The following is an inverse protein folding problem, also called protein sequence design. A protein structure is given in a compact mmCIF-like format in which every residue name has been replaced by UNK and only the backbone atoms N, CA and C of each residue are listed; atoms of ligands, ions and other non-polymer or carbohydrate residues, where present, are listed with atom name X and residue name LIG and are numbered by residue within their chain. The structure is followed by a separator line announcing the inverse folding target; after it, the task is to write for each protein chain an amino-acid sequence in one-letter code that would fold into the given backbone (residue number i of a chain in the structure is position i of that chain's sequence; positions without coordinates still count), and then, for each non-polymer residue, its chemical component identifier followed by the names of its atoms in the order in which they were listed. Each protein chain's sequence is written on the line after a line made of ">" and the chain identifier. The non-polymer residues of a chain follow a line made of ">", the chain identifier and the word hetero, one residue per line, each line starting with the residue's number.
data_IF_118273068625
#
_entry.id   IF_118273068625
#
_cell.length_a   1.000
_cell.length_b   1.000
_cell.length_c   1.000
_cell.angle_alpha   90.00
_cell.angle_beta   90.00
_cell.angle_gamma   90.00
#
_symmetry.space_group_name_H-M   'P 1'
#
loop_
_entity.id
_entity.type
_entity.pdbx_description
1 polymer ?
#
# COMPACT_ATOMS: atom_id res chain seq x y z
N UNK A 1 8.59 3.72 12.18
CA UNK A 1 8.06 2.76 11.91
C UNK A 1 6.50 2.57 11.22
N UNK A 2 5.80 4.03 11.62
CA UNK A 2 4.41 4.13 11.15
C UNK A 2 4.62 4.17 9.58
N UNK A 3 5.80 5.18 8.36
CA UNK A 3 5.69 5.58 7.66
C UNK A 3 6.02 4.45 6.81
N UNK A 4 7.11 3.18 7.65
CA UNK A 4 6.85 2.05 7.30
C UNK A 4 5.88 1.04 6.77
N UNK A 5 5.48 1.03 7.89
CA UNK A 5 3.37 0.41 7.52
C UNK A 5 3.20 0.56 6.62
N UNK A 6 2.85 2.19 6.51
CA UNK A 6 2.03 2.55 5.22
C UNK A 6 2.83 2.80 3.60
N UNK A 7 4.04 2.97 3.72
CA UNK A 7 5.10 2.43 2.28
C UNK A 7 4.90 1.09 1.73
N UNK A 8 5.34 0.33 2.39
CA UNK A 8 5.09 -1.30 2.30
C UNK A 8 3.70 -2.20 2.58
N UNK A 9 2.85 -1.17 2.96
CA UNK A 9 1.45 -2.09 3.00
C UNK A 9 1.37 -2.97 4.05
N UNK A 10 2.28 -2.86 5.00
CA UNK A 10 2.22 -3.83 6.19
C UNK A 10 0.64 -4.15 6.77
N UNK A 11 -0.19 -3.27 6.69
CA UNK A 11 -1.52 -2.64 7.21
C UNK A 11 -2.20 -3.86 6.46
N UNK A 12 -2.16 -3.87 5.21
CA UNK A 12 -3.27 -4.56 4.02
C UNK A 12 -2.43 -6.11 3.85
N UNK A 13 -1.74 -6.23 4.55
CA UNK A 13 -0.74 -7.85 5.03
C UNK A 13 -1.66 -8.04 6.20
N UNK A 14 -1.96 -7.40 6.99
CA UNK A 14 -2.54 -8.00 8.25
C UNK A 14 -4.08 -7.60 8.03
N UNK A 15 -4.65 -7.17 7.34
CA UNK A 15 -6.06 -7.41 7.19
C UNK A 15 -5.82 -8.86 6.08
N UNK A 16 -5.18 -9.20 5.43
CA UNK A 16 -5.41 -10.28 4.54
C UNK A 16 -5.24 -11.24 5.56
N UNK A 17 -4.69 -11.29 6.65
CA UNK A 17 -3.89 -12.37 7.12
C UNK A 17 -5.07 -12.72 8.65
N UNK A 18 -5.76 -11.30 8.92
CA UNK A 18 -6.61 -11.65 9.51
C UNK A 18 -8.30 -12.29 9.20
N UNK A 19 -8.56 -11.88 8.00
CA UNK A 19 -9.58 -12.40 6.73
C UNK A 19 -9.25 -14.08 6.70
N UNK A 20 -8.12 -14.05 6.50
CA UNK A 20 -7.63 -15.41 6.07
C UNK A 20 -7.88 -16.62 7.51
N UNK A 21 -7.63 -16.18 9.02
CA UNK A 21 -8.00 -16.41 10.17
C UNK A 21 -9.38 -16.35 10.60
N UNK A 22 -10.32 -15.45 10.22
CA UNK A 22 -11.56 -15.33 10.35
C UNK A 22 -12.20 -16.57 9.17
N UNK A 23 -12.07 -16.97 8.02
CA UNK A 23 -12.47 -18.07 7.20
C UNK A 23 -12.06 -19.08 7.68
N UNK A 24 -11.06 -19.54 8.63
CA UNK A 24 -10.29 -20.99 9.14
C UNK A 24 -11.13 -20.76 10.53
N UNK A 25 -12.27 -20.15 10.87
CA UNK A 25 -12.63 -20.17 12.18
C UNK A 25 -12.17 -19.81 13.45
N UNK A 26 -11.41 -18.96 13.07
CA UNK A 26 -10.42 -18.78 14.11
C UNK A 26 -10.23 -17.22 14.20
N UNK A 27 -10.66 -16.85 15.76
CA UNK A 27 -11.16 -15.36 15.91
C UNK A 27 -9.62 -14.79 16.33
N UNK A 28 -8.85 -13.77 15.83
CA UNK A 28 -8.13 -12.79 16.23
C UNK A 28 -8.27 -11.77 16.45
N UNK A 29 -8.42 -11.18 17.57
CA UNK A 29 -8.22 -9.61 18.24
C UNK A 29 -7.44 -8.90 17.83
N UNK A 30 -5.88 -9.43 18.51
CA UNK A 30 -5.16 -8.48 18.19
C UNK A 30 -3.70 -9.04 17.12
N UNK A 31 -2.96 -7.97 16.57
CA UNK A 31 -2.06 -8.17 15.69
C UNK A 31 -1.07 -7.71 15.55
N UNK A 32 0.46 -7.96 16.15
CA UNK A 32 1.27 -7.38 16.68
C UNK A 32 2.71 -7.28 16.08
N UNK A 33 3.29 -6.23 15.21
CA UNK A 33 4.55 -6.06 14.92
C UNK A 33 5.43 -6.23 15.46
N UNK A 34 6.62 -6.42 15.19
CA UNK A 34 7.76 -6.53 15.82
C UNK A 34 9.04 -6.08 14.82
N UNK A 35 9.35 -4.97 15.26
CA UNK A 35 10.39 -4.01 14.23
C UNK A 35 11.73 -4.19 15.00
N UNK A 36 12.69 -4.72 14.66
CA UNK A 36 13.86 -4.97 14.53
C UNK A 36 15.09 -4.23 13.85
N UNK A 37 15.90 -3.49 14.41
CA UNK A 37 17.11 -2.71 13.88
C UNK A 37 18.18 -3.76 13.36
N UNK A 38 18.42 -3.29 12.38
CA UNK A 38 19.37 -4.24 11.77
C UNK A 38 21.05 -3.73 11.58
N UNK A 39 20.83 -2.52 12.34
CA UNK A 39 22.62 -1.93 12.72
C UNK A 39 21.95 -2.12 14.53
N UNK A 40 23.31 -2.10 14.51
CA UNK A 40 23.56 -1.84 16.39
C UNK A 40 23.23 -0.98 16.87
N UNK A 41 22.39 -0.68 17.95
CA UNK A 41 22.22 -1.80 19.03
C UNK A 41 21.09 -2.54 18.66
N UNK A 42 20.61 -2.80 17.80
CA UNK A 42 19.72 -3.78 17.55
C UNK A 42 18.32 -3.63 17.94
N UNK A 43 17.37 -2.56 18.35
CA UNK A 43 17.02 -2.35 19.23
C UNK A 43 15.40 -3.02 18.55
N UNK A 44 14.89 -2.96 19.41
CA UNK A 44 13.28 -4.03 18.77
C UNK A 44 12.46 -2.90 19.27
N UNK A 45 11.29 -2.76 18.52
CA UNK A 45 10.06 -2.13 18.89
C UNK A 45 8.79 -3.27 19.13
N UNK A 46 7.76 -3.32 19.27
CA UNK A 46 6.90 -3.80 19.91
C UNK A 46 5.63 -3.43 19.28
N UNK A 47 4.64 -3.27 18.27
CA UNK A 47 3.68 -2.54 17.77
C UNK A 47 2.05 -3.43 18.29
N UNK A 48 1.40 -2.68 18.81
CA UNK A 48 -0.29 -3.36 18.51
C UNK A 48 -0.42 -2.24 17.49
N UNK A 49 -1.22 -3.47 16.28
CA UNK A 49 -2.11 -2.58 15.32
C UNK A 49 -3.56 -2.04 16.15
N UNK A 50 -3.63 -0.93 15.71
CA UNK A 50 -5.11 -0.29 16.63
C UNK A 50 -6.03 -0.57 15.95
N UNK A 51 -7.48 -0.18 16.39
CA UNK A 51 -8.83 -0.36 15.66
C UNK A 51 -8.67 -0.26 14.66
N UNK A 52 -8.34 0.94 14.42
CA UNK A 52 -8.60 2.22 12.98
C UNK A 52 -8.20 1.59 12.14
N UNK A 53 -6.63 1.02 11.71
CA UNK A 53 -5.66 0.21 10.95
C UNK A 53 -6.12 -1.10 10.71
N UNK A 54 -6.76 -1.77 11.70
CA UNK A 54 -7.60 -2.67 11.26
C UNK A 54 -9.00 -2.79 10.65
N UNK A 55 -9.30 -1.82 10.98
CA UNK A 55 -10.63 -1.36 9.65
C UNK A 55 -10.34 -1.25 8.71
N UNK A 56 -9.36 0.03 8.74
CA UNK A 56 -8.69 0.76 7.29
C UNK A 56 -8.68 -0.26 6.32
N UNK A 57 -7.81 -1.94 7.37
CA UNK A 57 -7.41 -2.72 6.03
C UNK A 57 -7.98 -3.29 5.55
N UNK A 58 -9.85 -3.70 6.35
CA UNK A 58 -10.42 -4.92 6.21
C UNK A 58 -10.96 -3.76 5.08
N UNK A 59 -11.39 -2.84 5.37
CA UNK A 59 -12.20 -2.49 3.88
C UNK A 59 -11.21 -2.11 2.97
N UNK A 60 -10.13 -1.92 2.27
CA UNK A 60 -9.42 -1.69 1.59
C UNK A 60 -9.12 -3.67 0.91
N UNK A 61 -9.38 -4.29 1.49
CA UNK A 61 -9.75 -5.78 1.32
C UNK A 61 -10.90 -5.69 0.12
N UNK A 62 -12.07 -5.12 1.27
CA UNK A 62 -13.72 -5.13 0.37
C UNK A 62 -13.25 -4.68 -0.68
N UNK A 63 -12.49 -3.74 -1.13
CA UNK A 63 -12.12 -3.16 -2.37
C UNK A 63 -11.26 -3.97 -3.16
N UNK A 64 -10.57 -4.43 -3.21
CA UNK A 64 -9.49 -4.52 -3.62
C UNK A 64 -9.53 -6.27 -4.21
N UNK A 65 -10.35 -7.79 -3.00
CA UNK A 65 -10.67 -8.62 -3.79
C UNK A 65 -11.66 -9.07 -4.58
N UNK A 66 -12.75 -8.10 -4.93
CA UNK A 66 -13.68 -8.32 -5.93
C UNK A 66 -13.04 -7.86 -7.30
N UNK A 67 -12.02 -6.98 -7.20
CA UNK A 67 -11.54 -6.62 -8.18
C UNK A 67 -10.40 -7.72 -9.36
N UNK A 68 -9.63 -8.38 -7.96
CA UNK A 68 -9.03 -9.69 -8.54
C UNK A 68 -10.20 -10.45 -8.40
N UNK A 69 -11.02 -10.87 -7.99
CA UNK A 69 -12.46 -11.95 -9.01
C UNK A 69 -12.28 -11.55 -10.22
N UNK A 70 -12.77 -10.78 -10.23
CA UNK A 70 -12.97 -9.50 -11.43
C UNK A 70 -12.16 -10.47 -13.02
N UNK A 71 -11.05 -10.16 -12.50
CA UNK A 71 -9.70 -10.05 -13.08
C UNK A 71 -9.63 -11.44 -13.59
N UNK A 72 -9.64 -12.18 -12.39
CA UNK A 72 -9.47 -13.66 -12.72
C UNK A 72 -10.76 -14.30 -13.50
N UNK A 73 -11.50 -14.09 -13.14
CA UNK A 73 -12.69 -14.43 -13.95
C UNK A 73 -13.00 -14.30 -15.26
N UNK A 74 -12.30 -12.97 -15.92
CA UNK A 74 -12.28 -12.69 -17.23
C UNK A 74 -10.86 -13.24 -17.86
N UNK A 75 -9.77 -13.12 -17.07
CA UNK A 75 -8.52 -13.73 -17.45
C UNK A 75 -7.77 -12.55 -18.00
N UNK A 76 -8.35 -11.19 -17.58
CA UNK A 76 -7.63 -10.13 -17.94
C UNK A 76 -7.08 -9.26 -16.85
N UNK A 77 -6.03 -8.79 -17.05
CA UNK A 77 -4.85 -7.82 -15.82
C UNK A 77 -4.95 -6.85 -16.53
N UNK A 78 -5.45 -5.75 -16.32
CA UNK A 78 -5.30 -4.62 -17.34
C UNK A 78 -3.97 -3.85 -16.69
N UNK A 79 -3.33 -2.80 -17.22
CA UNK A 79 -2.31 -2.27 -16.97
C UNK A 79 -2.55 -0.82 -16.90
N UNK A 80 -1.99 0.17 -16.22
CA UNK A 80 -1.53 1.30 -16.12
C UNK A 80 -2.71 2.02 -17.16
N UNK A 81 -2.04 1.91 -18.34
CA UNK A 81 -2.67 2.22 -19.50
C UNK A 81 -3.08 1.26 -20.30
N UNK A 82 -3.79 0.67 -20.85
CA UNK A 82 -4.44 -0.45 -21.62
C UNK A 82 -4.65 0.58 -22.87
N UNK A 83 -4.77 1.72 -23.51
CA UNK A 83 -4.19 2.13 -24.53
C UNK A 83 -3.80 3.18 -24.40
N UNK A 84 -3.17 4.17 -25.20
CA UNK A 84 -2.33 5.45 -25.75
C UNK A 84 -2.79 6.44 -24.87
N UNK A 85 -2.58 7.10 -24.03
CA UNK A 85 -2.98 7.82 -22.97
C UNK A 85 -1.73 9.01 -23.28
N UNK A 86 -2.56 9.98 -23.27
CA UNK A 86 -2.08 11.56 -23.15
C UNK A 86 -1.05 11.73 -22.01
N UNK A 87 0.22 12.76 -21.90
CA UNK A 87 0.49 12.17 -20.71
C UNK A 87 1.25 13.94 -20.62
N UNK A 88 0.58 14.28 -19.94
CA UNK A 88 1.55 16.46 -19.90
C UNK A 88 2.27 16.54 -18.82
N UNK A 89 3.17 17.66 -18.62
CA UNK A 89 3.97 18.26 -18.23
C UNK A 89 3.35 18.22 -16.14
N UNK A 90 4.06 18.04 -15.91
CA UNK A 90 3.62 18.44 -14.35
C UNK A 90 2.84 19.79 -14.53
N UNK A 91 1.80 20.37 -13.43
CA UNK A 91 1.72 21.58 -13.47
C UNK A 91 3.00 22.86 -12.78
N UNK A 92 3.68 22.27 -12.30
CA UNK A 92 4.83 22.99 -11.65
C UNK A 92 5.53 23.42 -12.61
N UNK A 93 5.59 22.65 -13.77
CA UNK A 93 6.56 22.98 -15.00
C UNK A 93 6.16 23.96 -16.16
N UNK A 94 4.55 24.01 -15.74
CA UNK A 94 3.30 24.83 -17.16
C UNK A 94 3.46 26.46 -16.15
N UNK A 95 3.16 26.29 -15.18
CA UNK A 95 2.86 27.68 -15.14
C UNK A 95 4.36 28.70 -14.57
N UNK A 96 5.23 28.41 -14.58
CA UNK A 96 6.20 28.96 -14.38
C UNK A 96 6.86 29.37 -14.67
N UNK A 97 7.28 29.87 -14.38
CA UNK A 97 7.95 30.92 -14.49
C UNK A 97 9.15 30.55 -13.70
N UNK A 98 9.63 30.38 -13.26
CA UNK A 98 10.35 30.19 -12.71
C UNK A 98 10.69 28.70 -12.53
N UNK A 99 10.54 28.15 -12.83
CA UNK A 99 10.78 27.11 -12.18
C UNK A 99 11.79 26.82 -11.80
N UNK A 100 12.71 26.02 -11.25
CA UNK A 100 13.80 25.94 -11.14
C UNK A 100 14.57 24.78 -11.11
N UNK A 101 14.97 24.30 -10.96
CA UNK A 101 15.15 23.37 -10.84
C UNK A 101 14.71 22.59 -10.92
N UNK A 102 14.61 21.87 -11.28
CA UNK A 102 14.05 20.71 -11.37
C UNK A 102 14.60 19.76 -10.77
N UNK A 103 14.25 19.40 -10.45
CA UNK A 103 14.24 18.33 -9.84
C UNK A 103 14.19 17.21 -10.42
N UNK A 104 14.85 16.72 -10.50
CA UNK A 104 13.81 15.62 -10.72
C UNK A 104 13.14 14.56 -10.50
N UNK A 105 12.99 14.49 -10.47
CA UNK A 105 12.16 14.05 -10.50
C UNK A 105 11.38 13.06 -10.24
N UNK A 106 11.03 12.58 -10.41
CA UNK A 106 10.78 11.83 -10.12
C UNK A 106 10.66 10.44 -10.98
N UNK A 107 10.32 9.95 -10.62
CA UNK A 107 9.69 9.06 -11.23
C UNK A 107 9.10 8.22 -11.16
N UNK A 108 9.03 8.39 -11.63
CA UNK A 108 7.93 7.50 -11.48
C UNK A 108 8.08 6.10 -11.15
N UNK A 109 7.83 5.67 -10.97
CA UNK A 109 7.77 4.78 -10.39
C UNK A 109 6.42 3.61 -10.33
N UNK A 110 6.48 3.28 -11.38
CA UNK A 110 5.21 2.57 -11.82
C UNK A 110 5.27 1.41 -11.24
N UNK A 111 5.18 0.94 -11.03
CA UNK A 111 4.77 0.11 -10.15
C UNK A 111 4.42 0.20 -9.14
#
# INVERSE_FOLDING_TARGET
>A
FQKSISNWGYHLQLGWYLRGLQKLGLDSYDFIFIAIEKTPPFSVGVYRADQEMINYAMNKLDEIVPEIDKALAAQEFPDYTPEITSIGLPPWMTNKKEQPQLQEQEEVELY
#
